data_IF_718489886175
#
_entry.id   IF_718489886175
#
_cell.length_a   1.000
_cell.length_b   1.000
_cell.length_c   1.000
_cell.angle_alpha   90.00
_cell.angle_beta   90.00
_cell.angle_gamma   90.00
#
_symmetry.space_group_name_H-M   'P 1'
#
loop_
_entity.id
_entity.type
_entity.pdbx_description
1 polymer ?
#
# COMPACT_ATOMS: atom_id res chain seq x y z
N UNK A 1 31.81 12.17 -6.92
CA UNK A 1 30.44 11.10 -7.16
C UNK A 1 29.53 12.36 -7.35
N UNK A 2 29.32 12.12 -8.56
CA UNK A 2 27.44 12.93 -8.73
C UNK A 2 26.45 11.93 -8.01
N UNK A 3 25.34 12.29 -7.21
CA UNK A 3 24.29 11.96 -6.66
C UNK A 3 23.30 11.82 -7.76
N UNK A 4 22.57 10.62 -8.19
CA UNK A 4 21.91 10.75 -9.20
C UNK A 4 20.24 10.48 -8.27
N UNK A 5 19.60 11.35 -8.41
CA UNK A 5 18.22 11.08 -7.97
C UNK A 5 17.16 9.95 -8.85
N UNK A 6 16.67 9.32 -8.65
CA UNK A 6 16.10 8.18 -9.17
C UNK A 6 14.47 7.84 -8.83
N UNK A 7 13.42 7.89 -9.70
CA UNK A 7 11.83 8.59 -9.32
C UNK A 7 11.23 7.19 -10.03
N UNK A 8 11.02 6.53 -8.78
CA UNK A 8 10.35 4.91 -9.41
C UNK A 8 9.02 4.94 -8.97
N UNK A 9 8.27 4.58 -10.13
CA UNK A 9 6.50 4.47 -9.87
C UNK A 9 6.19 3.02 -9.45
N UNK A 10 5.80 2.65 -8.29
CA UNK A 10 5.49 1.55 -8.31
C UNK A 10 3.89 1.12 -8.18
N UNK A 11 3.49 0.13 -8.47
CA UNK A 11 2.40 -0.35 -8.50
C UNK A 11 1.75 -0.75 -7.28
N UNK A 12 0.84 -0.19 -6.38
CA UNK A 12 1.14 -0.30 -4.74
C UNK A 12 0.51 -1.90 -4.23
N UNK A 13 -0.20 -2.52 -5.47
CA UNK A 13 -0.31 -4.01 -5.11
C UNK A 13 0.87 -4.83 -5.51
N UNK A 14 1.99 -4.39 -6.20
CA UNK A 14 3.33 -4.78 -5.95
C UNK A 14 4.16 -4.71 -4.89
N UNK A 15 3.45 -3.89 -3.97
CA UNK A 15 4.78 -3.54 -3.14
C UNK A 15 5.15 -4.19 -2.22
N UNK A 16 4.19 -5.21 -1.18
CA UNK A 16 4.08 -6.28 -0.30
C UNK A 16 4.64 -7.72 -0.85
N UNK A 17 4.79 -7.99 -2.36
CA UNK A 17 6.02 -9.16 -2.43
C UNK A 17 7.34 -7.90 -2.70
N UNK A 18 7.68 -7.12 -3.12
CA UNK A 18 8.57 -6.26 -3.08
C UNK A 18 9.19 -6.17 -1.41
N UNK A 19 8.75 -6.04 -0.80
CA UNK A 19 9.17 -5.78 0.71
C UNK A 19 9.26 -7.19 1.31
N UNK A 20 7.99 -8.12 1.43
CA UNK A 20 8.06 -9.62 1.81
C UNK A 20 8.65 -10.45 1.22
N UNK A 21 9.62 -10.02 0.10
CA UNK A 21 10.97 -11.29 -0.63
C UNK A 21 11.54 -11.48 0.04
N UNK A 22 11.97 -12.47 0.01
CA UNK A 22 13.71 -12.86 0.77
C UNK A 22 14.31 -12.33 -0.30
N UNK A 23 15.14 -11.70 0.03
CA UNK A 23 16.13 -10.66 -0.60
C UNK A 23 17.67 -11.46 -0.46
N UNK A 24 17.69 -12.38 0.79
CA UNK A 24 18.86 -13.32 0.76
C UNK A 24 18.93 -14.24 -0.68
N UNK A 25 17.78 -14.75 -1.20
CA UNK A 25 18.26 -15.50 -2.28
C UNK A 25 18.18 -14.77 -3.74
N UNK A 26 17.93 -13.35 -3.93
CA UNK A 26 18.00 -12.37 -4.91
C UNK A 26 19.58 -12.17 -4.81
N UNK A 27 20.13 -11.72 -5.97
CA UNK A 27 21.48 -11.53 -6.15
C UNK A 27 21.84 -10.29 -6.39
N UNK A 28 20.71 -9.09 -6.73
CA UNK A 28 20.16 -8.35 -6.88
C UNK A 28 20.46 -6.93 -5.55
N UNK A 29 21.31 -6.44 -5.35
CA UNK A 29 21.40 -5.62 -4.41
C UNK A 29 20.78 -4.15 -4.50
N UNK A 30 20.62 -3.97 -5.91
CA UNK A 30 19.56 -2.81 -6.39
C UNK A 30 18.35 -3.23 -5.85
N UNK A 31 17.76 -4.22 -6.12
CA UNK A 31 16.15 -4.29 -5.66
C UNK A 31 16.42 -3.98 -4.41
N UNK A 32 16.92 -5.32 -3.10
CA UNK A 32 17.10 -4.69 -2.25
C UNK A 32 17.01 -3.17 -1.61
N UNK A 33 17.79 -2.57 -1.77
CA UNK A 33 17.71 -1.31 -1.78
C UNK A 33 16.61 -0.57 -2.25
N UNK A 34 15.79 -0.41 -2.98
CA UNK A 34 14.67 -0.34 -3.58
C UNK A 34 13.53 -0.34 -2.21
N UNK A 35 13.41 -2.28 -2.44
CA UNK A 35 12.75 -2.35 -1.11
C UNK A 35 12.99 -1.51 0.29
N UNK A 36 14.02 -1.54 0.90
CA UNK A 36 14.37 -0.90 1.93
C UNK A 36 13.97 0.92 1.50
N UNK A 37 13.87 0.96 0.78
CA UNK A 37 13.79 3.27 0.78
C UNK A 37 11.86 2.63 0.20
N UNK A 38 11.53 1.80 -0.11
CA UNK A 38 10.29 1.51 -0.18
C UNK A 38 9.38 1.73 0.96
N UNK A 39 9.89 0.79 2.18
CA UNK A 39 9.64 -0.03 3.37
C UNK A 39 9.85 1.45 4.47
N UNK A 40 10.66 2.09 4.02
CA UNK A 40 11.02 3.33 4.84
C UNK A 40 10.30 4.33 4.68
N UNK A 41 9.46 4.52 3.13
CA UNK A 41 8.90 5.72 3.03
C UNK A 41 7.40 5.43 2.94
N UNK A 42 6.99 4.22 3.64
CA UNK A 42 6.05 4.00 3.88
C UNK A 42 5.52 3.61 5.37
N UNK A 43 6.64 3.65 6.03
CA UNK A 43 7.19 3.41 7.43
C UNK A 43 6.69 1.86 7.82
N UNK A 44 6.75 1.10 6.80
CA UNK A 44 6.34 -0.49 7.08
C UNK A 44 7.91 -1.94 7.49
N UNK A 45 8.60 -1.07 7.83
CA UNK A 45 10.40 -1.24 7.74
C UNK A 45 10.09 -2.82 8.69
N UNK A 46 8.88 -2.99 9.57
CA UNK A 46 8.84 -4.13 10.11
C UNK A 46 8.58 -5.60 9.40
N UNK A 47 8.30 -5.19 8.08
CA UNK A 47 7.72 -6.49 7.34
C UNK A 47 8.63 -6.64 6.37
N UNK A 48 9.63 -6.07 5.98
CA UNK A 48 11.21 -6.29 5.17
C UNK A 48 11.16 -7.55 5.57
N UNK A 49 11.46 -8.21 4.31
CA UNK A 49 12.48 -9.63 4.47
C UNK A 49 11.37 -10.83 4.93
N UNK A 50 10.42 -10.24 5.20
CA UNK A 50 9.41 -11.28 6.19
C UNK A 50 8.10 -11.75 4.93
N UNK A 51 8.74 -13.10 4.51
CA UNK A 51 7.69 -13.30 3.23
C UNK A 51 6.06 -14.19 3.96
N UNK A 52 6.42 -14.63 5.59
CA UNK A 52 5.42 -15.18 6.08
C UNK A 52 4.21 -14.08 6.48
N UNK A 53 4.70 -12.61 6.32
CA UNK A 53 4.05 -11.52 7.00
C UNK A 53 3.39 -11.13 5.68
N UNK A 54 3.46 -11.04 4.50
CA UNK A 54 2.67 -10.79 3.48
C UNK A 54 1.31 -10.23 3.08
N UNK A 55 0.78 -11.43 3.91
CA UNK A 55 -0.93 -11.31 3.81
C UNK A 55 -1.35 -10.21 4.55
N UNK A 56 -0.54 -10.10 5.89
CA UNK A 56 -0.50 -8.69 6.94
C UNK A 56 -0.38 -7.51 6.20
N UNK A 57 0.74 -7.67 5.23
CA UNK A 57 0.76 -6.16 5.12
C UNK A 57 -0.20 -5.99 3.87
N UNK A 58 -0.72 -6.50 3.04
CA UNK A 58 -1.54 -6.70 1.99
C UNK A 58 -2.37 -6.42 2.58
N UNK A 59 -3.10 -6.81 3.42
CA UNK A 59 -4.72 -6.43 4.60
C UNK A 59 -4.47 -5.03 5.14
N UNK A 60 -3.19 -5.04 5.35
CA UNK A 60 -2.81 -3.21 6.01
C UNK A 60 -3.21 -2.21 4.78
N UNK A 61 -2.28 -2.24 3.72
CA UNK A 61 -2.37 -2.03 2.38
C UNK A 61 -3.84 -1.47 2.23
N UNK A 62 -4.68 -2.53 1.82
CA UNK A 62 -5.78 -2.38 1.61
C UNK A 62 -6.87 -1.76 2.74
N UNK A 63 -6.94 -1.98 3.82
CA UNK A 63 -7.45 -1.12 4.71
C UNK A 63 -7.14 0.24 4.84
N UNK A 64 -5.65 0.35 4.74
CA UNK A 64 -5.45 2.01 4.42
C UNK A 64 -6.10 3.00 3.44
N UNK A 65 -6.09 1.85 2.36
CA UNK A 65 -6.34 2.74 0.56
C UNK A 65 -8.41 2.77 0.88
N UNK A 66 -8.81 1.92 1.69
CA UNK A 66 -10.11 1.72 1.71
C UNK A 66 -11.04 2.42 2.77
N UNK A 67 -10.11 2.95 3.86
CA UNK A 67 -10.41 3.69 4.79
C UNK A 67 -10.43 5.39 4.42
N UNK A 68 -9.32 5.35 3.19
CA UNK A 68 -9.69 6.68 2.73
C UNK A 68 -10.79 6.93 1.59
N UNK A 69 -11.63 6.03 1.82
CA UNK A 69 -12.96 5.93 1.05
C UNK A 69 -14.19 5.72 1.87
N UNK A 70 -13.85 5.50 3.19
CA UNK A 70 -15.01 5.34 4.51
C UNK A 70 -16.12 6.89 4.77
N UNK A 71 -15.05 7.98 4.46
CA UNK A 71 -15.76 9.23 5.00
C UNK A 71 -16.68 10.11 4.26
N UNK A 72 -16.91 9.69 2.76
CA UNK A 72 -17.68 10.77 1.78
C UNK A 72 -18.94 10.07 1.62
N UNK A 73 -19.23 9.13 1.77
CA UNK A 73 -20.40 8.01 1.23
C UNK A 73 -21.76 7.72 1.78
N UNK A 74 -22.06 8.63 3.22
CA UNK A 74 -22.73 8.82 3.84
C UNK A 74 -23.11 10.45 4.30
N UNK A 75 -23.86 11.33 3.50
CA UNK A 75 -24.86 11.98 3.98
C UNK A 75 -26.59 11.88 3.86
N UNK A 76 -26.88 12.00 5.35
CA UNK A 76 -28.42 10.88 5.37
C UNK A 76 -29.19 11.64 5.25
N UNK A 77 -29.27 13.47 3.95
CA UNK A 77 -29.73 14.37 4.06
C UNK A 77 -30.67 14.25 2.73
N UNK A 78 -31.14 13.16 2.10
CA UNK A 78 -32.06 13.26 0.86
C UNK A 78 -32.78 11.91 1.14
N UNK A 79 -33.47 11.70 2.12
CA UNK A 79 -34.76 10.98 2.24
C UNK A 79 -36.19 11.95 2.12
N UNK A 80 -36.05 12.19 0.88
CA UNK A 80 -37.52 12.61 0.03
C UNK A 80 -38.44 11.22 -0.58
N UNK A 81 -38.94 10.99 0.99
CA UNK A 81 -40.31 9.96 1.07
C UNK A 81 -41.52 11.16 0.31
N UNK A 82 -41.53 11.13 -1.39
CA UNK A 82 -42.45 11.40 -1.75
C UNK A 82 -43.90 10.64 -1.87
N UNK A 83 -44.80 10.77 -0.90
CA UNK A 83 -46.25 10.12 -0.70
C UNK A 83 -46.90 10.82 -1.92
N UNK A 84 -47.30 9.73 -2.63
CA UNK A 84 -48.94 9.79 -3.73
C UNK A 84 -50.10 10.08 -3.06
N UNK A 85 -50.40 11.42 -3.30
CA UNK A 85 -51.61 11.86 -2.67
C UNK A 85 -52.65 11.33 -3.89
N UNK A 86 -53.75 10.18 -3.78
CA UNK A 86 -54.82 9.74 -4.11
C UNK A 86 -55.99 9.10 -2.77
#
# INVERSE_FOLDING_TARGET
MQSIKITIDLDPQKIPDLVCTDHSLLSDDITEQIAIATAKALGIEDYLSQPDRIYELRRWMWERDNSSFAFDAYSPEEVALEMPAD
#
